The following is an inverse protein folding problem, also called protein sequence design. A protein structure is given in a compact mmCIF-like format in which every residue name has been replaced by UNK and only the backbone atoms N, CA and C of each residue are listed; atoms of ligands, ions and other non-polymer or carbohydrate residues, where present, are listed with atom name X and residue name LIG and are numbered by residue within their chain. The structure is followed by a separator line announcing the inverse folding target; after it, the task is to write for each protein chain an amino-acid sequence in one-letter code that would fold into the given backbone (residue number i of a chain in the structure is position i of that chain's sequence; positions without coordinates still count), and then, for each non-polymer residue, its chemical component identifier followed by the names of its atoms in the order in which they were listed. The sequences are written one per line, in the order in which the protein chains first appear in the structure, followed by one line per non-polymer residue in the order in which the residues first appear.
data_IF_008537654399
#
_entry.id   IF_008537654399
#
_cell.length_a   1.000
_cell.length_b   1.000
_cell.length_c   1.000
_cell.angle_alpha   90.00
_cell.angle_beta   90.00
_cell.angle_gamma   90.00
#
_symmetry.space_group_name_H-M   'P 1'
#
loop_
_entity.id
_entity.type
_entity.pdbx_description
1 polymer ?
#
# COMPACT_ATOMS: atom_id res chain seq x y z
N UNK A 1 -86.96 40.71 -13.76
CA UNK A 1 -85.83 41.26 -14.38
C UNK A 1 -84.82 40.83 -13.77
N UNK A 2 -84.41 39.49 -14.25
CA UNK A 2 -83.51 38.95 -13.28
C UNK A 2 -81.89 39.15 -14.13
N UNK A 3 -81.39 39.93 -13.93
CA UNK A 3 -79.67 39.54 -14.75
C UNK A 3 -79.26 37.97 -14.20
N UNK A 4 -78.70 36.87 -15.40
CA UNK A 4 -78.10 36.15 -15.20
C UNK A 4 -76.44 36.79 -15.39
N UNK A 5 -75.56 36.26 -14.40
CA UNK A 5 -74.35 36.54 -14.67
C UNK A 5 -73.40 35.29 -15.02
N UNK A 6 -73.16 35.02 -16.68
CA UNK A 6 -72.21 33.92 -16.98
C UNK A 6 -70.61 33.57 -16.52
N UNK A 7 -70.38 33.23 -15.66
CA UNK A 7 -68.82 33.12 -14.74
C UNK A 7 -67.88 31.92 -15.94
N UNK A 8 -67.04 32.37 -16.72
CA UNK A 8 -66.36 31.67 -17.73
C UNK A 8 -65.28 31.44 -16.92
N UNK A 9 -65.18 30.01 -16.66
CA UNK A 9 -64.10 29.19 -16.12
C UNK A 9 -62.85 29.55 -17.59
N UNK A 10 -61.77 29.96 -16.58
CA UNK A 10 -60.24 29.94 -17.58
C UNK A 10 -59.90 28.66 -17.36
N UNK A 11 -59.40 27.66 -18.39
CA UNK A 11 -59.07 26.61 -18.10
C UNK A 11 -56.91 26.54 -18.45
N UNK A 12 -56.71 26.50 -17.35
CA UNK A 12 -54.90 26.96 -17.23
C UNK A 12 -54.64 25.36 -18.05
N UNK A 13 -53.92 25.32 -19.15
CA UNK A 13 -52.77 24.11 -19.88
C UNK A 13 -51.80 24.43 -19.09
N UNK A 14 -51.52 23.43 -17.88
CA UNK A 14 -50.31 23.31 -17.58
C UNK A 14 -49.33 22.05 -18.56
N UNK A 15 -48.89 23.18 -19.06
CA UNK A 15 -47.30 22.27 -20.41
C UNK A 15 -46.60 21.68 -18.96
N UNK A 16 -46.34 20.61 -18.86
CA UNK A 16 -45.47 19.88 -17.89
C UNK A 16 -44.05 19.82 -19.00
N UNK A 17 -43.67 20.45 -19.24
CA UNK A 17 -41.84 20.04 -19.60
C UNK A 17 -41.26 18.82 -18.89
N UNK A 18 -40.69 18.07 -19.84
CA UNK A 18 -39.70 16.51 -19.60
C UNK A 18 -38.77 17.09 -18.82
N UNK A 19 -38.49 17.22 -17.15
CA UNK A 19 -37.18 17.60 -16.94
C UNK A 19 -36.06 16.16 -16.84
N UNK A 20 -35.40 16.41 -18.08
CA UNK A 20 -34.29 15.63 -18.57
C UNK A 20 -33.59 15.55 -17.24
N UNK A 21 -33.43 14.28 -16.67
CA UNK A 21 -32.76 14.43 -15.48
C UNK A 21 -30.99 13.97 -16.10
N UNK A 22 -30.14 14.80 -16.12
CA UNK A 22 -28.77 14.52 -15.96
C UNK A 22 -28.47 13.51 -15.53
N UNK A 23 -28.07 12.30 -16.06
CA UNK A 23 -27.72 11.03 -14.81
C UNK A 23 -25.74 11.38 -15.01
N UNK A 24 -26.00 12.28 -13.44
CA UNK A 24 -24.63 12.46 -13.07
C UNK A 24 -23.63 11.42 -13.40
N UNK A 25 -22.95 11.75 -14.24
CA UNK A 25 -21.30 9.99 -13.72
C UNK A 25 -21.26 10.40 -12.43
N UNK A 26 -21.69 9.43 -11.30
CA UNK A 26 -20.99 9.16 -10.23
C UNK A 26 -19.60 8.61 -10.42
N UNK A 27 -18.90 9.81 -10.42
CA UNK A 27 -17.41 9.43 -10.59
C UNK A 27 -17.21 8.17 -9.90
N UNK A 28 -16.50 7.57 -10.19
CA UNK A 28 -16.10 6.21 -9.49
C UNK A 28 -14.94 6.81 -8.02
N UNK A 29 -15.64 7.04 -6.90
CA UNK A 29 -15.09 6.90 -5.70
C UNK A 29 -14.10 5.74 -5.66
N UNK A 30 -12.91 6.45 -6.49
CA UNK A 30 -11.36 4.76 -6.22
C UNK A 30 -11.11 4.76 -4.60
N UNK A 31 -11.74 3.77 -4.02
CA UNK A 31 -11.22 3.52 -3.14
C UNK A 31 -9.62 3.71 -2.85
N UNK A 32 -8.94 4.37 -2.02
CA UNK A 32 -7.61 4.96 -1.89
C UNK A 32 -7.45 3.00 -1.50
N UNK A 33 -6.08 2.65 -2.26
CA UNK A 33 -5.16 1.92 -2.39
C UNK A 33 -5.18 1.25 -1.03
N UNK A 34 -5.54 0.08 -0.82
CA UNK A 34 -5.43 -0.22 0.97
C UNK A 34 -3.98 -0.74 1.11
N UNK A 35 -3.03 0.25 1.06
CA UNK A 35 -1.87 -0.09 1.13
C UNK A 35 -1.51 -0.89 2.91
N UNK A 36 -1.02 -1.74 2.49
CA UNK A 36 -0.88 -2.73 4.35
C UNK A 36 0.24 -2.06 4.86
N UNK A 37 1.84 -2.15 3.99
CA UNK A 37 3.17 -1.70 4.87
C UNK A 37 3.78 -1.17 3.09
N UNK A 38 4.97 -0.35 3.13
CA UNK A 38 5.85 -0.22 2.49
C UNK A 38 7.21 -0.44 3.16
N UNK A 39 7.88 -1.52 1.89
CA UNK A 39 9.23 -2.19 2.36
C UNK A 39 10.15 -1.23 2.16
N UNK A 40 10.72 -0.74 3.17
CA UNK A 40 12.18 0.02 2.76
C UNK A 40 13.54 -0.75 3.59
N UNK A 41 14.13 -1.22 2.73
CA UNK A 41 15.13 -2.07 2.92
C UNK A 41 16.43 -1.20 3.38
N UNK A 42 17.53 -1.46 3.71
CA UNK A 42 18.89 -0.99 4.13
C UNK A 42 19.58 -2.13 4.47
N UNK A 43 21.02 -1.53 4.08
CA UNK A 43 22.16 -2.55 4.73
C UNK A 43 22.48 -1.91 6.16
N UNK A 44 21.81 -0.70 7.27
CA UNK A 44 22.03 -0.33 8.43
C UNK A 44 20.88 0.04 8.81
N UNK A 45 19.80 -1.01 9.70
CA UNK A 45 18.64 -0.34 10.36
C UNK A 45 18.96 1.02 10.97
N UNK A 46 20.13 0.82 11.88
CA UNK A 46 19.97 1.95 12.81
C UNK A 46 20.53 3.38 12.22
N UNK A 47 21.58 3.20 11.02
CA UNK A 47 21.70 4.13 10.40
C UNK A 47 20.07 5.16 10.16
N UNK A 48 19.76 4.26 9.31
CA UNK A 48 18.07 4.43 8.47
C UNK A 48 17.55 5.19 9.32
N UNK A 49 16.94 4.71 10.36
CA UNK A 49 16.28 5.00 11.65
C UNK A 49 15.92 6.27 12.19
N UNK A 50 17.95 6.47 12.60
CA UNK A 50 18.30 7.94 12.76
C UNK A 50 18.39 8.64 11.87
N UNK A 51 18.57 8.90 10.71
CA UNK A 51 18.34 9.57 9.67
C UNK A 51 16.66 9.84 9.36
N UNK A 52 15.87 9.17 9.05
CA UNK A 52 14.15 8.65 9.36
C UNK A 52 13.60 10.08 10.30
N UNK A 53 14.18 9.62 11.55
CA UNK A 53 13.87 10.26 12.65
C UNK A 53 14.09 11.95 12.95
N UNK A 54 15.58 12.13 12.20
CA UNK A 54 16.23 13.49 11.62
C UNK A 54 15.08 14.52 10.77
N UNK A 55 14.47 13.48 10.11
CA UNK A 55 13.67 14.15 8.46
C UNK A 55 12.74 14.36 8.78
N UNK A 56 11.71 13.50 10.03
CA UNK A 56 10.68 13.16 9.76
C UNK A 56 9.90 13.72 11.79
N UNK A 57 10.85 13.31 12.25
CA UNK A 57 10.44 13.81 13.25
C UNK A 57 9.99 12.77 14.24
N UNK A 58 10.14 11.23 14.13
CA UNK A 58 9.24 10.51 14.88
C UNK A 58 10.68 9.59 14.61
N UNK A 59 10.90 8.65 15.53
CA UNK A 59 11.63 7.52 15.87
C UNK A 59 10.80 5.98 15.77
N UNK A 60 11.41 5.42 14.57
CA UNK A 60 10.47 4.23 15.21
C UNK A 60 10.47 3.24 15.71
N UNK A 61 9.81 2.63 15.97
CA UNK A 61 10.02 1.11 17.32
C UNK A 61 10.16 0.34 16.50
N UNK A 62 11.03 -1.21 17.92
CA UNK A 62 11.18 -2.59 17.30
C UNK A 62 10.13 -3.20 16.66
N UNK A 63 10.27 -3.85 15.36
CA UNK A 63 9.28 -4.80 15.05
C UNK A 63 9.36 -5.65 15.28
N UNK A 64 11.00 -6.51 15.42
CA UNK A 64 11.28 -7.77 15.97
C UNK A 64 11.82 -8.51 14.70
N UNK A 65 12.72 -9.49 15.00
CA UNK A 65 13.49 -10.26 14.30
C UNK A 65 12.26 -12.10 13.37
N UNK A 66 12.99 -11.61 11.97
CA UNK A 66 12.60 -12.81 11.54
C UNK A 66 13.37 -14.23 11.32
N UNK A 67 12.85 -15.20 12.07
CA UNK A 67 13.85 -15.86 12.26
C UNK A 67 13.91 -17.16 11.20
N UNK A 68 15.36 -17.37 11.19
CA UNK A 68 15.81 -17.82 9.88
C UNK A 68 16.01 -17.23 8.43
N UNK A 69 15.60 -15.96 8.86
CA UNK A 69 15.26 -15.55 7.43
C UNK A 69 16.92 -14.22 7.68
N UNK A 70 17.38 -14.32 9.07
CA UNK A 70 18.49 -13.20 8.94
C UNK A 70 18.29 -11.70 8.76
N UNK A 71 17.15 -11.36 8.96
CA UNK A 71 16.35 -10.28 9.11
C UNK A 71 15.85 -9.37 10.04
N UNK A 72 15.83 -8.33 10.54
CA UNK A 72 15.01 -7.96 11.46
C UNK A 72 14.13 -6.37 10.94
N UNK A 73 13.24 -5.75 11.89
CA UNK A 73 12.53 -4.24 11.14
C UNK A 73 12.49 -3.74 12.43
N UNK A 74 12.37 -2.33 12.00
CA UNK A 74 11.89 -1.34 12.72
C UNK A 74 10.67 -0.48 11.82
N UNK A 75 9.60 -0.37 13.20
CA UNK A 75 7.94 0.34 12.38
C UNK A 75 7.79 1.67 12.56
N UNK A 76 7.30 2.88 12.16
CA UNK A 76 6.65 3.71 11.80
C UNK A 76 5.49 3.78 11.28
N UNK A 77 4.36 3.85 12.00
CA UNK A 77 2.71 3.69 11.72
C UNK A 77 2.37 5.09 10.50
N UNK A 78 2.11 4.82 9.24
CA UNK A 78 1.78 5.94 8.45
C UNK A 78 0.27 6.38 8.30
N UNK A 79 -0.32 5.82 8.99
CA UNK A 79 -2.01 6.09 9.32
C UNK A 79 -2.15 4.48 10.28
N UNK A 80 -3.78 4.65 10.50
CA UNK A 80 -4.55 3.87 11.46
C UNK A 80 -4.26 2.38 10.85
N UNK A 81 -4.09 1.83 9.90
CA UNK A 81 -3.78 0.51 9.45
C UNK A 81 -2.68 0.78 8.04
N UNK A 82 -1.67 1.50 8.36
CA UNK A 82 -0.45 1.27 7.15
C UNK A 82 1.00 1.43 7.89
N UNK A 83 2.19 1.15 7.46
CA UNK A 83 2.90 1.32 8.08
C UNK A 83 4.20 1.30 7.21
N UNK A 84 5.34 2.15 7.82
CA UNK A 84 6.46 1.35 6.64
C UNK A 84 7.18 0.37 8.00
N UNK A 85 8.00 -0.20 6.77
CA UNK A 85 8.47 -1.40 7.55
C UNK A 85 9.89 -1.17 6.95
N UNK A 86 11.00 -0.64 8.25
CA UNK A 86 12.12 -0.40 8.01
C UNK A 86 12.93 -1.76 8.10
N UNK A 87 13.58 -2.55 6.78
CA UNK A 87 14.10 -4.00 6.85
C UNK A 87 15.50 -4.02 6.94
N UNK A 88 16.10 -4.35 7.36
CA UNK A 88 17.92 -4.90 7.02
C UNK A 88 18.32 -6.33 7.70
N UNK A 89 19.59 -6.35 7.83
CA UNK A 89 20.26 -7.63 8.30
C UNK A 89 20.01 -7.82 9.80
N UNK A 90 19.59 -8.91 10.65
CA UNK A 90 19.93 -9.30 12.21
C UNK A 90 21.02 -9.80 12.17
N UNK A 91 22.14 -8.78 12.62
CA UNK A 91 23.32 -9.30 12.80
C UNK A 91 23.49 -9.91 14.27
N UNK A 92 22.32 -10.15 15.27
CA UNK A 92 22.24 -11.27 16.14
C UNK A 92 21.58 -12.66 15.68
N UNK A 93 21.34 -13.04 14.67
CA UNK A 93 21.21 -14.33 14.18
C UNK A 93 22.14 -14.73 13.56
N UNK A 94 22.38 -16.18 13.14
CA UNK A 94 23.59 -16.62 12.79
C UNK A 94 23.17 -16.39 11.42
N UNK A 95 24.14 -16.26 10.02
CA UNK A 95 24.16 -15.86 8.96
C UNK A 95 23.34 -17.33 8.05
N UNK A 96 21.95 -16.77 7.69
CA UNK A 96 21.16 -17.54 7.00
C UNK A 96 21.49 -18.59 5.78
N UNK A 97 20.44 -19.48 5.61
CA UNK A 97 20.97 -20.61 4.48
C UNK A 97 20.91 -19.97 3.16
N UNK A 98 19.66 -19.16 3.36
CA UNK A 98 18.82 -18.60 1.77
C UNK A 98 19.52 -16.94 2.21
N UNK A 99 20.03 -16.52 0.65
CA UNK A 99 19.78 -15.25 0.50
C UNK A 99 18.57 -14.32 1.29
N UNK A 100 18.80 -13.33 1.79
CA UNK A 100 17.90 -12.65 2.92
C UNK A 100 16.58 -11.79 2.36
N UNK A 101 15.58 -12.01 2.65
CA UNK A 101 13.98 -11.41 1.37
C UNK A 101 14.86 -10.11 1.23
N UNK A 102 14.33 -9.28 -0.45
CA UNK A 102 14.14 -7.94 -0.46
C UNK A 102 15.27 -7.47 -1.14
N UNK A 103 16.80 -8.68 -1.40
CA UNK A 103 17.70 -8.22 -1.94
C UNK A 103 18.40 -7.22 -0.78
N UNK A 104 18.42 -7.66 0.49
CA UNK A 104 18.97 -6.67 1.19
C UNK A 104 20.38 -6.99 1.29
N UNK A 105 21.26 -7.86 1.15
CA UNK A 105 22.68 -8.64 1.06
C UNK A 105 23.85 -7.66 -0.05
N UNK A 106 22.48 -7.24 -0.96
CA UNK A 106 22.87 -6.51 -2.78
C UNK A 106 22.68 -5.26 -2.03
N UNK A 107 22.49 -4.55 -1.15
CA UNK A 107 21.81 -2.91 -1.27
C UNK A 107 23.32 -2.62 -0.77
N UNK A 108 23.56 -1.36 -1.43
CA UNK A 108 24.99 -0.21 -0.78
C UNK A 108 23.92 1.22 -0.23
N UNK A 109 22.62 1.27 -0.37
CA UNK A 109 22.10 2.43 0.10
C UNK A 109 20.29 2.10 0.79
N UNK A 110 20.02 2.44 1.52
CA UNK A 110 18.31 2.67 2.08
C UNK A 110 17.03 2.80 0.61
N UNK A 111 16.25 1.82 0.11
CA UNK A 111 15.47 2.07 -0.71
C UNK A 111 14.37 1.69 -0.48
N UNK A 112 13.30 1.84 -1.15
CA UNK A 112 12.21 0.93 -1.26
C UNK A 112 12.15 0.02 -2.06
N UNK A 113 11.74 -1.32 -1.77
CA UNK A 113 12.44 -2.33 -2.61
C UNK A 113 10.75 -2.89 -2.93
N UNK A 114 9.65 -2.95 -1.85
CA UNK A 114 8.26 -3.89 -2.33
C UNK A 114 7.25 -2.97 -1.45
N UNK A 115 5.90 -3.26 -1.78
CA UNK A 115 4.76 -2.97 -0.83
C UNK A 115 3.93 -3.91 -0.60
N UNK A 116 2.99 -3.65 0.58
CA UNK A 116 1.84 -4.82 0.47
C UNK A 116 0.69 -4.56 0.38
N UNK A 117 -0.53 -5.03 -0.04
CA UNK A 117 -1.89 -5.16 -0.14
C UNK A 117 -2.70 -6.24 0.82
N UNK A 118 -3.07 -5.66 1.67
CA UNK A 118 -4.17 -6.40 2.23
C UNK A 118 -5.38 -7.42 1.86
N UNK A 119 -5.55 -8.52 1.94
CA UNK A 119 -6.51 -9.41 1.98
C UNK A 119 -6.61 -10.61 2.29
N UNK A 120 -7.75 -10.92 2.57
CA UNK A 120 -8.32 -12.08 3.70
C UNK A 120 -8.20 -13.32 2.72
N UNK A 121 -8.60 -13.04 1.27
CA UNK A 121 -8.78 -14.82 0.11
C UNK A 121 -7.07 -14.46 -0.88
N UNK A 122 -6.36 -14.86 -0.42
CA UNK A 122 -4.43 -14.50 -1.04
C UNK A 122 -4.82 -15.71 -2.90
N UNK A 123 -5.52 -17.00 -2.48
CA UNK A 123 -5.61 -17.94 -3.23
C UNK A 123 -6.36 -17.09 -4.47
N UNK A 124 -7.59 -16.92 -4.13
CA UNK A 124 -8.44 -15.92 -4.89
C UNK A 124 -7.65 -15.27 -5.78
N UNK A 125 -7.27 -14.06 -4.89
CA UNK A 125 -6.02 -13.43 -5.36
C UNK A 125 -5.26 -13.68 -6.62
N UNK A 126 -4.52 -14.91 -5.80
CA UNK A 126 -3.57 -15.12 -7.14
C UNK A 126 -4.03 -15.93 -8.18
N UNK A 127 -5.13 -16.55 -7.98
CA UNK A 127 -6.11 -16.62 -9.07
C UNK A 127 -6.57 -16.22 -10.19
N UNK A 128 -7.39 -14.94 -9.72
CA UNK A 128 -7.59 -14.15 -10.29
C UNK A 128 -7.23 -13.11 -11.37
N UNK A 129 -5.41 -12.65 -10.46
CA UNK A 129 -4.56 -11.92 -11.49
C UNK A 129 -4.09 -12.66 -12.19
N UNK A 130 -3.95 -14.36 -11.98
CA UNK A 130 -3.18 -15.30 -13.11
C UNK A 130 -3.94 -15.16 -14.61
N UNK A 131 -5.25 -15.37 -14.36
CA UNK A 131 -6.48 -14.99 -15.09
C UNK A 131 -6.44 -13.71 -16.44
N UNK A 132 -5.85 -12.79 -15.51
CA UNK A 132 -5.49 -11.09 -16.20
C UNK A 132 -4.06 -10.83 -16.38
N UNK A 133 -3.11 -12.29 -16.32
CA UNK A 133 -1.82 -12.04 -16.60
C UNK A 133 -1.04 -11.54 -15.94
N UNK A 134 -1.34 -11.58 -14.43
CA UNK A 134 -0.22 -10.99 -13.99
C UNK A 134 -0.07 -12.21 -12.70
N UNK A 135 1.31 -12.56 -12.85
CA UNK A 135 1.70 -13.52 -12.13
C UNK A 135 2.17 -12.98 -10.04
N UNK A 136 1.20 -13.57 -9.56
CA UNK A 136 1.60 -13.25 -7.96
C UNK A 136 2.73 -15.12 -7.80
N UNK A 137 3.23 -14.45 -7.01
CA UNK A 137 4.55 -16.12 -5.92
C UNK A 137 2.97 -16.85 -5.28
N UNK A 138 3.37 -17.58 -4.83
CA UNK A 138 2.76 -19.18 -3.95
C UNK A 138 2.60 -18.04 -2.75
N UNK A 139 1.01 -18.69 -2.05
CA UNK A 139 0.96 -17.90 -0.90
C UNK A 139 1.87 -18.93 0.16
N UNK A 140 2.50 -18.14 1.31
CA UNK A 140 3.09 -18.64 2.15
C UNK A 140 3.11 -18.50 3.48
N UNK A 141 3.11 -19.14 4.69
CA UNK A 141 2.81 -18.84 6.08
C UNK A 141 4.31 -18.25 6.56
N UNK A 142 4.05 -17.05 7.15
CA UNK A 142 5.07 -16.41 7.85
C UNK A 142 5.12 -16.58 9.39
N UNK A 143 6.00 -16.16 9.88
CA UNK A 143 6.05 -15.77 11.91
C UNK A 143 6.94 -14.75 12.46
N UNK A 144 7.09 -14.08 13.18
CA UNK A 144 7.38 -13.29 13.45
C UNK A 144 7.53 -13.24 15.33
N UNK A 145 8.48 -13.15 15.53
CA UNK A 145 8.71 -13.00 17.05
C UNK A 145 8.74 -11.59 17.12
N UNK A 146 8.16 -10.68 18.30
CA UNK A 146 7.75 -9.56 18.92
C UNK A 146 9.37 -9.51 19.94
N UNK A 147 9.74 -7.89 20.33
CA UNK A 147 10.45 -8.11 21.31
C UNK A 147 9.75 -7.82 22.50
N UNK A 148 8.33 -7.67 22.73
CA UNK A 148 7.73 -8.16 23.85
C UNK A 148 7.22 -9.81 24.27
N UNK A 149 7.49 -10.61 23.06
CA UNK A 149 7.52 -12.12 23.13
C UNK A 149 5.80 -12.64 22.46
N UNK A 150 5.27 -11.62 21.82
CA UNK A 150 3.83 -11.49 21.14
C UNK A 150 4.56 -12.80 19.62
N UNK A 151 3.86 -13.88 19.50
CA UNK A 151 4.17 -13.98 18.32
C UNK A 151 3.13 -13.74 17.05
N UNK A 152 3.62 -13.23 15.97
CA UNK A 152 2.55 -12.95 14.99
C UNK A 152 2.90 -13.83 13.87
N UNK A 153 1.48 -14.51 13.34
CA UNK A 153 1.46 -15.06 12.15
C UNK A 153 0.29 -14.34 11.03
N UNK A 154 1.26 -14.32 9.81
CA UNK A 154 0.58 -14.56 8.69
C UNK A 154 0.40 -15.08 7.84
N UNK A 155 -0.26 -14.53 6.51
CA UNK A 155 -0.21 -15.35 4.90
C UNK A 155 0.50 -14.53 4.30
N UNK A 156 1.15 -14.91 3.06
CA UNK A 156 1.36 -13.61 2.15
C UNK A 156 1.70 -14.63 0.66
N UNK A 157 1.30 -13.86 -0.05
CA UNK A 157 2.08 -14.27 -1.66
C UNK A 157 3.84 -13.83 -1.80
N UNK A 158 3.99 -14.78 -1.70
CA UNK A 158 5.70 -14.38 -2.00
C UNK A 158 6.35 -13.28 -2.75
N UNK A 159 7.03 -12.48 -2.55
CA UNK A 159 7.70 -11.53 -3.40
C UNK A 159 8.33 -11.36 -4.21
N UNK A 160 7.93 -10.79 -5.49
CA UNK A 160 9.17 -10.99 -6.63
C UNK A 160 10.68 -11.13 -6.69
N UNK A 161 11.36 -11.70 -7.00
CA UNK A 161 12.66 -11.57 -7.02
C UNK A 161 13.29 -10.89 -7.80
N UNK A 162 12.61 -10.56 -9.05
CA UNK A 162 12.51 -9.20 -9.97
C UNK A 162 12.30 -8.07 -9.84
N UNK A 163 13.64 -7.11 -9.75
CA UNK A 163 13.36 -5.56 -9.24
C UNK A 163 12.72 -4.96 -9.69
N UNK A 164 12.25 -5.12 -11.42
CA UNK A 164 11.18 -4.59 -12.45
C UNK A 164 9.82 -4.88 -11.58
N UNK A 165 9.80 -6.30 -11.17
CA UNK A 165 8.38 -6.90 -10.76
C UNK A 165 7.95 -6.31 -8.84
N UNK A 166 9.10 -5.59 -8.32
CA UNK A 166 8.85 -5.11 -7.24
C UNK A 166 7.48 -3.89 -7.03
N UNK A 167 7.37 -3.01 -8.42
CA UNK A 167 6.02 -2.49 -8.27
C UNK A 167 4.65 -2.95 -8.00
N UNK A 168 4.62 -4.23 -8.88
CA UNK A 168 3.53 -5.11 -8.41
C UNK A 168 3.45 -5.87 -7.04
N UNK A 169 2.72 -4.82 -5.76
CA UNK A 169 2.58 -5.75 -4.55
C UNK A 169 2.05 -7.15 -4.38
N UNK A 170 3.02 -7.51 -3.21
CA UNK A 170 2.53 -9.12 -2.71
C UNK A 170 1.58 -8.79 -1.82
N UNK A 171 0.53 -9.89 -1.65
CA UNK A 171 -0.47 -9.50 -0.57
C UNK A 171 -0.58 -10.14 0.52
N UNK A 172 -0.59 -9.74 1.72
CA UNK A 172 -0.85 -10.02 3.02
C UNK A 172 -2.28 -10.17 3.68
N UNK A 173 -2.38 -11.55 4.37
CA UNK A 173 -3.55 -11.57 5.59
C UNK A 173 -2.77 -12.20 6.49
N UNK A 174 -2.86 -10.89 8.02
CA UNK A 174 -2.58 -10.86 8.99
C UNK A 174 -3.35 -12.12 9.81
N UNK A 175 -4.46 -12.51 9.62
CA UNK A 175 -5.17 -13.39 10.02
C UNK A 175 -5.78 -12.95 11.58
N UNK A 176 -5.60 -13.67 12.62
CA UNK A 176 -5.86 -13.30 14.08
C UNK A 176 -5.03 -12.90 14.38
N UNK A 177 -3.83 -12.25 13.99
CA UNK A 177 -2.40 -11.52 14.58
C UNK A 177 -3.00 -9.75 14.37
N UNK A 178 -2.73 -9.41 15.70
CA UNK A 178 -3.20 -8.00 15.80
C UNK A 178 -1.93 -7.17 14.39
N UNK A 179 -2.66 -5.90 13.31
CA UNK A 179 -1.96 -5.93 12.98
C UNK A 179 -0.74 -4.41 13.18
N UNK A 180 0.57 -4.81 13.12
CA UNK A 180 1.64 -4.29 13.34
C UNK A 180 1.30 -2.23 13.51
N UNK A 181 0.60 -1.69 12.54
CA UNK A 181 0.53 -0.50 12.49
C UNK A 181 -0.16 0.17 14.07
N UNK A 182 -0.93 -1.04 14.73
CA UNK A 182 -1.24 -0.16 15.93
C UNK A 182 -0.37 -0.23 16.89
N UNK A 183 1.05 -1.05 16.91
CA UNK A 183 2.40 -0.97 18.32
C UNK A 183 3.57 -0.56 17.05
N UNK A 184 3.25 0.33 16.04
CA UNK A 184 4.65 1.02 15.42
C UNK A 184 4.51 2.33 15.89
N UNK A 185 5.75 3.37 15.80
CA UNK A 185 5.58 4.75 16.52
C UNK A 185 4.44 5.60 15.80
N UNK A 186 4.00 6.15 16.18
CA UNK A 186 2.48 7.10 15.19
C UNK A 186 2.73 8.40 15.48
N UNK A 187 2.31 8.79 13.59
CA UNK A 187 2.91 10.48 14.31
C UNK A 187 3.19 10.77 12.28
N UNK A 188 3.38 9.95 11.65
CA UNK A 188 3.54 10.52 10.51
C UNK A 188 2.39 9.77 9.53
N UNK A 189 2.02 10.49 8.51
CA UNK A 189 1.26 9.73 7.30
C UNK A 189 1.78 9.58 6.17
N UNK A 190 1.06 8.86 5.61
CA UNK A 190 1.44 8.23 3.79
C UNK A 190 0.45 9.52 3.03
N UNK A 191 1.25 10.37 2.58
CA UNK A 191 0.34 11.44 1.66
C UNK A 191 0.05 10.39 -0.18
N UNK A 192 1.39 9.58 -0.32
CA UNK A 192 1.10 9.25 -2.13
C UNK A 192 2.15 8.35 -2.05
N UNK A 193 1.59 7.39 -2.81
CA UNK A 193 2.79 6.08 -3.17
C UNK A 193 2.47 6.28 -4.48
N UNK A 194 3.73 6.75 -5.48
CA UNK A 194 3.74 6.43 -7.16
C UNK A 194 4.70 5.48 -7.73
N UNK A 195 4.89 5.03 -8.73
CA UNK A 195 5.68 4.28 -9.30
C UNK A 195 6.14 5.11 -10.74
N UNK A 196 8.10 4.83 -11.18
CA UNK A 196 8.48 4.83 -12.24
C UNK A 196 8.53 3.69 -12.97
N UNK A 197 8.85 4.02 -14.30
CA UNK A 197 9.48 2.99 -14.93
C UNK A 197 9.37 3.28 -16.17
N UNK A 198 10.31 2.12 -17.04
CA UNK A 198 11.03 2.43 -18.60
C UNK A 198 9.87 2.78 -19.52
N UNK A 199 8.56 1.56 -19.11
CA UNK A 199 7.15 1.72 -19.68
C UNK A 199 6.40 1.23 -18.31
N UNK A 200 5.82 2.50 -18.18
CA UNK A 200 4.88 2.55 -17.04
C UNK A 200 3.12 2.35 -17.78
N UNK A 201 3.38 2.08 -19.08
CA UNK A 201 1.57 1.55 -19.56
C UNK A 201 1.79 -0.28 -19.06
N UNK A 202 2.87 -0.80 -19.48
CA UNK A 202 2.83 -2.11 -18.87
C UNK A 202 2.62 -2.56 -17.38
N UNK A 203 3.12 -1.50 -16.44
CA UNK A 203 3.17 -1.94 -14.83
C UNK A 203 1.48 -1.02 -14.67
N UNK A 204 1.20 -0.04 -15.39
CA UNK A 204 -0.33 0.91 -14.73
C UNK A 204 -1.21 -0.50 -15.75
N UNK A 205 -1.05 -1.52 -16.82
CA UNK A 205 -2.04 -2.16 -16.84
C UNK A 205 -2.35 -3.40 -16.33
N UNK A 206 -0.97 -3.66 -15.58
CA UNK A 206 -0.66 -4.95 -14.71
C UNK A 206 -1.24 -4.63 -12.85
N UNK A 207 -1.18 -3.28 -12.59
CA UNK A 207 -1.82 -2.69 -11.28
C UNK A 207 -3.19 -2.76 -11.86
N UNK A 208 -3.74 -2.05 -12.58
CA UNK A 208 -5.30 -1.95 -13.14
C UNK A 208 -5.67 -3.51 -12.73
N UNK A 209 -4.98 -4.64 -13.54
CA UNK A 209 -5.84 -6.10 -13.45
C UNK A 209 -6.06 -6.45 -12.07
N UNK A 210 -5.69 -5.68 -11.22
CA UNK A 210 -5.37 -6.03 -9.65
C UNK A 210 -6.21 -5.07 -8.99
N UNK A 211 -7.24 -4.20 -9.65
CA UNK A 211 -7.74 -3.41 -9.04
C UNK A 211 -7.30 -2.44 -8.47
N UNK A 212 -5.69 -2.07 -8.86
CA UNK A 212 -5.21 -0.98 -8.01
C UNK A 212 -5.22 -0.13 -8.88
N UNK A 213 -5.40 1.15 -8.66
CA UNK A 213 -4.98 2.59 -9.05
C UNK A 213 -3.76 3.36 -8.71
N UNK A 214 -3.02 3.47 -9.31
CA UNK A 214 -1.42 3.87 -8.80
C UNK A 214 -1.15 4.88 -10.17
N UNK A 215 -0.83 5.97 -9.48
CA UNK A 215 0.27 7.04 -10.43
C UNK A 215 1.68 6.18 -11.22
N UNK A 216 1.68 5.67 -12.58
CA UNK A 216 3.19 5.08 -12.96
C UNK A 216 3.57 6.39 -14.00
N UNK A 217 4.87 6.67 -13.94
CA UNK A 217 5.31 7.87 -14.93
C UNK A 217 6.77 7.31 -15.55
N UNK A 218 7.10 8.11 -16.66
CA UNK A 218 8.28 7.48 -17.28
C UNK A 218 9.65 7.61 -16.50
N UNK A 219 10.36 6.88 -16.19
CA UNK A 219 12.02 7.24 -15.69
C UNK A 219 12.63 6.23 -16.43
N UNK A 220 13.97 6.06 -16.62
CA UNK A 220 14.91 5.29 -16.97
C UNK A 220 15.03 3.88 -16.31
N UNK A 221 14.94 3.90 -14.73
CA UNK A 221 14.87 2.83 -14.11
C UNK A 221 14.05 2.69 -13.09
N UNK A 222 13.29 1.58 -13.11
CA UNK A 222 12.18 1.48 -12.46
C UNK A 222 12.28 1.92 -10.49
N UNK A 223 11.24 2.61 -10.14
CA UNK A 223 11.08 2.44 -8.67
C UNK A 223 10.19 3.24 -8.23
N UNK A 224 9.61 2.66 -6.78
CA UNK A 224 8.39 2.83 -5.91
C UNK A 224 9.06 4.21 -4.98
N UNK A 225 7.89 5.31 -5.15
CA UNK A 225 8.17 6.50 -3.93
C UNK A 225 6.83 6.83 -3.23
N UNK A 226 7.47 7.22 -2.48
CA UNK A 226 6.86 7.38 -1.30
C UNK A 226 6.58 8.69 -0.71
N UNK A 227 5.58 9.60 -0.72
CA UNK A 227 5.53 11.05 0.24
C UNK A 227 5.18 10.89 1.37
N UNK A 228 5.99 10.76 2.44
CA UNK A 228 5.32 10.95 4.35
C UNK A 228 5.40 12.02 4.49
N UNK A 229 4.44 12.78 5.44
CA UNK A 229 4.42 13.57 6.44
C UNK A 229 4.88 13.23 7.70
N UNK A 230 5.66 14.08 8.44
CA UNK A 230 5.73 13.98 10.12
C UNK A 230 6.19 15.13 10.19
N UNK A 231 6.18 15.66 11.65
CA UNK A 231 6.17 16.41 12.29
C UNK A 231 7.36 18.03 12.11
N UNK A 232 8.30 17.71 11.50
CA UNK A 232 9.34 17.87 10.77
C UNK A 232 9.26 18.42 9.41
N UNK A 233 8.41 18.09 8.75
CA UNK A 233 8.17 18.17 7.28
C UNK A 233 7.57 16.51 6.06
N UNK A 234 7.59 17.08 5.41
CA UNK A 234 7.47 16.03 4.61
C UNK A 234 9.17 15.26 3.51
N UNK A 235 8.97 14.13 3.34
CA UNK A 235 10.34 13.34 2.91
C UNK A 235 9.72 12.58 1.62
N UNK A 236 10.44 12.63 0.56
CA UNK A 236 10.17 11.54 -0.43
C UNK A 236 11.51 10.48 -0.05
N UNK A 237 10.80 9.46 -0.34
CA UNK A 237 11.41 8.15 -0.15
C UNK A 237 11.23 7.32 -1.65
N UNK A 238 12.59 6.71 -1.92
CA UNK A 238 12.94 6.01 -3.19
C UNK A 238 13.11 4.53 -3.21
#
# INVERSE_FOLDING_TARGET
MGVVILKRRLLALLTALPMTVLADSAGRHTQPIAVDHIVFATPDIQRSVKELEQRLGVRASPGGSHTGAGTRNELLALGPSTYLEIIGPDLDQPEPAQPRPFGVDSLTSPKIVSWAVRSDRLEDRRTTAANKGVSLGAVMNVERQRSDGVKLHWQMTTPSSDPQANLIPFYIDWEQSPHPALTAAPGLTLLSLRAEHPNPEKISSMLRALDIEMQVTSASEPALIATIEGPLGKVELR
#
